data_IF_668928284010
#
_entry.id   IF_668928284010
#
_cell.length_a   1.000
_cell.length_b   1.000
_cell.length_c   1.000
_cell.angle_alpha   90.00
_cell.angle_beta   90.00
_cell.angle_gamma   90.00
#
_symmetry.space_group_name_H-M   'P 1'
#
loop_
_entity.id
_entity.type
_entity.pdbx_description
1 polymer ?
#
# COMPACT_ATOMS: atom_id res chain seq x y z
N UNK A 1 -7.08 -20.68 -23.92
CA UNK A 1 -5.22 -20.42 -23.45
C UNK A 1 -5.04 -19.22 -22.15
N UNK A 2 -5.83 -18.50 -22.11
CA UNK A 2 -6.54 -17.46 -21.30
C UNK A 2 -6.15 -18.38 -19.74
N UNK A 3 -7.71 -18.91 -20.20
CA UNK A 3 -7.60 -20.03 -18.48
C UNK A 3 -6.31 -20.81 -17.91
N UNK A 4 -5.22 -20.64 -18.80
CA UNK A 4 -3.99 -21.23 -18.13
C UNK A 4 -3.04 -20.17 -17.41
N UNK A 5 -2.85 -18.46 -18.23
CA UNK A 5 -2.53 -17.45 -17.41
C UNK A 5 -3.37 -17.15 -15.96
N UNK A 6 -4.71 -17.43 -16.21
CA UNK A 6 -5.59 -17.03 -14.94
C UNK A 6 -5.51 -17.49 -14.23
N UNK A 7 -5.33 -19.13 -14.12
CA UNK A 7 -4.75 -20.15 -13.29
C UNK A 7 -3.55 -19.94 -12.44
N UNK A 8 -2.30 -19.64 -13.28
CA UNK A 8 -0.89 -19.30 -12.72
C UNK A 8 -1.10 -18.16 -11.97
N UNK A 9 -1.85 -16.93 -12.63
CA UNK A 9 -1.88 -15.35 -11.53
C UNK A 9 -2.74 -15.95 -10.26
N UNK A 10 -3.83 -16.62 -10.66
CA UNK A 10 -4.40 -16.97 -9.18
C UNK A 10 -3.80 -17.89 -8.24
N UNK A 11 -2.43 -18.87 -8.53
CA UNK A 11 -1.84 -19.84 -7.54
C UNK A 11 -0.58 -19.07 -7.28
N UNK A 12 -0.43 -17.29 -7.94
CA UNK A 12 0.95 -16.96 -7.40
C UNK A 12 0.28 -15.77 -6.31
N UNK A 13 -0.94 -15.44 -6.63
CA UNK A 13 -1.52 -14.29 -6.00
C UNK A 13 -1.62 -15.12 -4.54
N UNK A 14 -2.15 -15.94 -4.50
CA UNK A 14 -2.71 -17.21 -3.14
C UNK A 14 -1.42 -17.66 -2.64
N UNK A 15 -0.13 -17.38 -3.10
CA UNK A 15 1.16 -18.03 -2.58
C UNK A 15 1.22 -16.36 -1.56
N UNK A 16 1.16 -15.31 -2.56
CA UNK A 16 1.68 -13.99 -1.62
C UNK A 16 0.54 -13.56 -0.10
N UNK A 17 -0.63 -13.89 -1.36
CA UNK A 17 -1.47 -13.75 0.34
C UNK A 17 -1.54 -14.65 1.41
N UNK A 18 -1.07 -15.59 1.51
CA UNK A 18 -0.58 -16.29 2.55
C UNK A 18 0.22 -16.08 3.21
N UNK A 19 1.65 -15.42 2.34
CA UNK A 19 2.52 -14.95 2.93
C UNK A 19 2.80 -13.98 3.95
N UNK A 20 1.78 -12.77 3.60
CA UNK A 20 1.43 -11.12 3.86
C UNK A 20 0.85 -11.55 4.94
N UNK A 21 -0.37 -12.65 4.67
CA UNK A 21 -1.56 -12.88 5.86
C UNK A 21 -0.68 -13.25 7.21
N UNK A 22 0.43 -14.15 7.48
CA UNK A 22 0.75 -14.67 8.75
C UNK A 22 1.80 -13.72 9.22
N UNK A 23 2.60 -12.78 8.68
CA UNK A 23 3.39 -11.60 8.48
C UNK A 23 2.72 -10.53 9.54
N UNK A 24 1.33 -10.17 8.77
CA UNK A 24 0.89 -9.42 9.40
C UNK A 24 0.02 -9.39 10.70
N UNK A 25 -0.23 -10.71 10.23
CA UNK A 25 -0.85 -10.93 11.96
C UNK A 25 -0.59 -10.72 13.23
N UNK A 26 1.25 -10.90 13.57
CA UNK A 26 1.63 -10.63 14.62
C UNK A 26 1.58 -9.13 14.63
N UNK A 27 1.55 -8.53 13.48
CA UNK A 27 2.05 -6.92 13.34
C UNK A 27 1.08 -6.18 13.72
N UNK A 28 -0.71 -6.32 13.97
CA UNK A 28 -1.74 -5.41 14.02
C UNK A 28 -1.71 -5.52 15.44
N UNK A 29 -1.25 -6.08 16.47
CA UNK A 29 -1.16 -6.08 17.78
C UNK A 29 -0.13 -4.97 18.50
N UNK A 30 1.10 -5.06 17.61
CA UNK A 30 2.09 -3.80 17.93
C UNK A 30 1.75 -2.56 17.39
N UNK A 31 0.84 -2.08 16.26
CA UNK A 31 0.74 -1.22 15.47
C UNK A 31 -0.39 -0.21 16.20
N UNK A 32 -1.32 -0.85 17.17
CA UNK A 32 -1.76 0.16 17.77
C UNK A 32 -1.22 1.02 19.12
N UNK A 33 -0.58 0.55 19.57
CA UNK A 33 -0.38 1.22 20.68
C UNK A 33 1.44 2.15 19.57
N UNK A 34 2.07 2.26 18.56
CA UNK A 34 2.83 3.24 17.63
C UNK A 34 1.94 4.26 17.05
N UNK A 35 0.38 4.05 16.46
CA UNK A 35 0.01 4.70 16.00
C UNK A 35 -0.62 5.97 16.55
N UNK A 36 -0.82 5.61 17.69
CA UNK A 36 -0.79 6.61 18.74
C UNK A 36 -0.17 8.27 19.06
N UNK A 37 1.59 7.59 19.36
CA UNK A 37 2.42 8.13 18.87
C UNK A 37 2.91 9.01 18.09
N UNK A 38 2.62 8.41 16.98
CA UNK A 38 2.41 8.82 15.49
C UNK A 38 1.84 10.08 14.53
N UNK A 39 0.85 10.16 14.95
CA UNK A 39 -0.34 11.45 14.94
C UNK A 39 0.11 12.66 15.49
N UNK A 40 0.88 13.12 16.26
CA UNK A 40 1.21 14.40 16.78
C UNK A 40 2.45 14.73 16.30
N UNK A 41 3.21 13.74 15.57
CA UNK A 41 4.52 14.36 14.79
C UNK A 41 4.39 14.56 13.51
N UNK A 42 3.20 13.67 12.94
CA UNK A 42 2.86 13.64 11.35
C UNK A 42 2.58 15.02 10.60
N UNK A 43 1.40 15.51 11.74
CA UNK A 43 1.28 17.03 11.01
C UNK A 43 1.83 17.98 11.08
N UNK A 44 3.31 18.57 11.59
CA UNK A 44 3.98 19.08 10.90
C UNK A 44 4.84 18.74 9.61
N UNK A 45 5.14 17.71 9.53
CA UNK A 45 6.30 17.18 8.30
C UNK A 45 5.43 16.80 7.13
N UNK A 46 4.02 17.12 7.18
CA UNK A 46 2.74 16.34 5.95
C UNK A 46 3.31 17.54 5.03
N UNK A 47 2.75 19.27 5.48
CA UNK A 47 2.73 19.90 4.87
C UNK A 47 4.14 20.27 3.63
N UNK A 48 5.09 20.21 3.86
CA UNK A 48 6.26 20.23 2.94
C UNK A 48 6.38 18.77 2.28
N UNK A 49 5.95 18.26 2.46
CA UNK A 49 5.81 16.82 1.54
C UNK A 49 4.50 16.70 0.68
N UNK A 50 3.66 17.21 1.22
CA UNK A 50 2.71 17.33 0.38
C UNK A 50 3.19 18.36 -1.30
N UNK A 51 3.13 19.48 -0.71
CA UNK A 51 3.88 20.50 -1.95
C UNK A 51 5.02 19.58 -3.18
N UNK A 52 5.71 18.70 -2.41
CA UNK A 52 7.04 18.39 -3.13
C UNK A 52 6.40 17.51 -4.25
N UNK A 53 5.32 16.51 -3.66
CA UNK A 53 4.39 15.73 -4.39
C UNK A 53 3.74 16.33 -5.43
N UNK A 54 3.38 17.33 -5.20
CA UNK A 54 2.02 17.95 -6.11
C UNK A 54 2.66 18.46 -7.51
N UNK A 55 4.48 19.36 -6.68
CA UNK A 55 4.97 20.00 -8.07
C UNK A 55 5.71 18.49 -8.87
N UNK A 56 5.72 17.34 -7.91
CA UNK A 56 6.04 16.14 -9.09
C UNK A 56 4.83 15.41 -10.29
N UNK A 57 3.91 15.26 -9.51
CA UNK A 57 2.42 15.46 -10.06
C UNK A 57 2.17 15.91 -11.44
N UNK A 58 2.24 17.72 -11.13
CA UNK A 58 2.48 18.58 -12.41
C UNK A 58 3.28 18.25 -13.66
N UNK A 59 4.55 17.60 -12.97
CA UNK A 59 5.84 18.08 -14.17
C UNK A 59 5.31 16.58 -14.64
N UNK A 60 4.84 15.17 -14.01
CA UNK A 60 5.09 13.93 -14.98
C UNK A 60 3.73 13.18 -14.53
N UNK A 61 2.56 13.46 -15.12
CA UNK A 61 1.47 13.19 -14.82
C UNK A 61 1.51 11.29 -14.81
N UNK A 62 1.94 10.59 -16.00
CA UNK A 62 1.85 9.21 -16.51
C UNK A 62 3.03 8.67 -15.02
N UNK A 63 4.05 9.42 -14.61
CA UNK A 63 4.65 8.79 -13.00
C UNK A 63 3.48 9.41 -11.88
N UNK A 64 2.68 9.90 -11.76
CA UNK A 64 2.03 10.11 -10.44
C UNK A 64 1.02 9.18 -11.11
N UNK A 65 0.59 8.71 -11.91
CA UNK A 65 -0.51 7.68 -11.92
C UNK A 65 -0.06 6.37 -11.62
N UNK A 66 1.19 5.97 -11.80
CA UNK A 66 1.96 4.83 -11.30
C UNK A 66 2.12 5.05 -10.01
N UNK A 67 2.60 5.78 -9.66
CA UNK A 67 2.62 5.85 -7.55
C UNK A 67 1.42 5.88 -7.23
N UNK A 68 0.24 6.50 -7.89
CA UNK A 68 -0.88 6.30 -7.04
C UNK A 68 -1.80 4.77 -7.33
N UNK A 69 -1.55 4.70 -8.22
CA UNK A 69 -1.66 3.13 -9.19
C UNK A 69 -0.89 2.10 -8.07
N UNK A 70 0.39 2.35 -7.36
CA UNK A 70 0.91 1.33 -6.74
C UNK A 70 0.52 1.18 -4.94
N UNK A 71 0.07 2.63 -5.10
CA UNK A 71 -0.44 2.78 -3.49
C UNK A 71 -1.85 2.37 -3.46
N UNK A 72 -2.70 2.54 -4.39
CA UNK A 72 -4.05 1.50 -4.32
C UNK A 72 -3.79 0.59 -4.56
N UNK A 73 -2.90 -0.23 -5.25
CA UNK A 73 -2.80 -1.74 -4.97
C UNK A 73 -2.30 -2.11 -3.41
N UNK A 74 -1.38 -1.50 -3.10
CA UNK A 74 -0.98 -1.45 -1.61
C UNK A 74 -2.00 -1.85 -0.88
N UNK A 75 -3.06 -0.37 -0.59
CA UNK A 75 -4.64 -0.15 0.26
C UNK A 75 -5.15 -1.22 0.13
N UNK A 76 -5.26 -1.60 -1.12
CA UNK A 76 -6.59 -2.85 -1.77
C UNK A 76 -6.04 -3.92 -0.87
N UNK A 77 -4.42 -4.62 -1.46
CA UNK A 77 -3.82 -5.74 -0.04
C UNK A 77 -3.92 -5.50 1.29
N UNK A 78 -4.41 -4.78 1.82
CA UNK A 78 -4.20 -4.23 3.30
C UNK A 78 -5.84 -4.70 3.41
N UNK A 79 -6.69 -4.10 2.44
CA UNK A 79 -8.03 -4.07 2.85
C UNK A 79 -8.76 -5.33 2.84
N UNK A 80 -8.11 -6.00 1.88
CA UNK A 80 -8.82 -7.77 1.65
C UNK A 80 -8.80 -8.42 3.04
N UNK A 81 -8.19 -7.97 4.08
CA UNK A 81 -8.39 -8.46 5.46
C UNK A 81 -9.28 -8.18 6.23
N UNK A 82 -10.17 -8.34 5.33
CA UNK A 82 -11.94 -7.85 6.35
C UNK A 82 -12.87 -8.14 5.72
#
# INVERSE_FOLDING_TARGET
MLNKIEGTVQNLAGRVQDALGRATGDKRTQFEGKARQLGGKAQSGYGELLGQVRSRVSKNPIGALAVVGAAAFAFAALKSKR
#
